data_IF_586797412473
#
_entry.id   IF_586797412473
#
_cell.length_a   1.000
_cell.length_b   1.000
_cell.length_c   1.000
_cell.angle_alpha   90.00
_cell.angle_beta   90.00
_cell.angle_gamma   90.00
#
_symmetry.space_group_name_H-M   'P 1'
#
loop_
_entity.id
_entity.type
_entity.pdbx_description
1 polymer ?
#
# COMPACT_ATOMS: atom_id res chain seq x y z
N UNK A 1 35.32 56.33 -81.06
CA UNK A 1 35.66 55.02 -80.77
C UNK A 1 36.46 54.65 -79.95
N UNK A 2 36.00 54.23 -78.49
CA UNK A 2 36.69 53.78 -77.17
C UNK A 2 36.87 52.10 -77.28
N UNK A 3 37.90 51.52 -76.86
CA UNK A 3 37.54 50.02 -76.24
C UNK A 3 38.77 50.50 -75.16
N UNK A 4 38.47 50.51 -73.97
CA UNK A 4 38.81 50.12 -73.13
C UNK A 4 39.62 48.28 -72.97
N UNK A 5 40.84 48.43 -72.68
CA UNK A 5 41.20 47.37 -71.60
C UNK A 5 41.45 46.69 -70.33
N UNK A 6 40.49 45.67 -70.53
CA UNK A 6 39.77 44.79 -69.26
C UNK A 6 41.03 43.90 -69.30
N UNK A 7 41.86 43.46 -68.14
CA UNK A 7 43.06 42.47 -67.64
C UNK A 7 42.32 41.35 -67.63
N UNK A 8 43.23 40.20 -68.55
CA UNK A 8 42.47 38.85 -67.97
C UNK A 8 43.68 38.15 -67.10
N UNK A 9 43.00 37.97 -65.97
CA UNK A 9 43.97 37.33 -64.77
C UNK A 9 43.30 35.72 -64.74
N UNK A 10 43.70 34.69 -64.22
CA UNK A 10 43.98 33.75 -64.24
C UNK A 10 42.75 32.33 -64.22
N UNK A 11 42.73 31.25 -65.34
CA UNK A 11 41.79 30.25 -65.11
C UNK A 11 42.48 29.36 -64.11
N UNK A 12 43.52 29.21 -63.42
CA UNK A 12 43.98 28.65 -62.30
C UNK A 12 43.36 28.67 -60.95
N UNK A 13 42.96 29.71 -60.64
CA UNK A 13 42.48 30.01 -59.43
C UNK A 13 40.89 29.56 -59.40
N UNK A 14 39.93 29.61 -60.45
CA UNK A 14 38.63 29.25 -61.03
C UNK A 14 38.89 27.43 -60.52
N UNK A 15 39.64 27.06 -61.28
CA UNK A 15 40.31 24.96 -61.59
C UNK A 15 40.32 24.88 -59.70
N UNK A 16 41.09 25.77 -59.22
CA UNK A 16 41.38 25.19 -58.03
C UNK A 16 40.38 25.31 -57.15
N UNK A 17 39.45 26.38 -57.07
CA UNK A 17 37.64 26.58 -56.32
C UNK A 17 36.73 25.49 -56.75
N UNK A 18 36.87 25.09 -57.83
CA UNK A 18 36.22 24.33 -58.54
C UNK A 18 36.42 23.01 -57.70
N UNK A 19 37.98 22.60 -58.21
CA UNK A 19 38.39 20.91 -57.03
C UNK A 19 37.87 21.40 -55.68
N UNK A 20 38.36 22.52 -54.80
CA UNK A 20 37.99 22.41 -53.41
C UNK A 20 36.60 22.63 -53.18
N UNK A 21 35.88 23.04 -53.98
CA UNK A 21 34.36 23.00 -54.15
C UNK A 21 33.58 21.71 -54.17
N UNK A 22 34.22 20.64 -55.44
CA UNK A 22 33.79 19.62 -55.80
C UNK A 22 34.24 18.43 -54.18
N UNK A 23 35.59 18.88 -53.68
CA UNK A 23 36.11 18.20 -52.88
C UNK A 23 35.02 18.12 -51.32
N UNK A 24 34.91 19.21 -51.13
CA UNK A 24 33.94 20.14 -49.92
C UNK A 24 32.97 19.22 -50.47
N UNK A 25 32.00 18.98 -51.14
CA UNK A 25 30.74 18.07 -51.30
C UNK A 25 30.67 17.02 -51.51
N UNK A 26 32.00 16.37 -51.78
CA UNK A 26 32.00 14.92 -51.84
C UNK A 26 32.45 14.69 -50.74
N UNK A 27 32.76 15.18 -49.72
CA UNK A 27 32.90 15.24 -48.19
C UNK A 27 31.72 15.14 -47.16
N UNK A 28 30.90 15.96 -47.52
CA UNK A 28 29.58 16.32 -47.74
C UNK A 28 28.13 15.05 -47.76
N UNK A 29 28.96 14.51 -48.94
CA UNK A 29 27.62 12.76 -49.53
C UNK A 29 28.57 11.86 -49.68
N UNK A 30 29.85 11.60 -48.89
CA UNK A 30 30.36 10.89 -47.88
C UNK A 30 30.26 10.53 -46.60
N UNK A 31 29.71 11.57 -45.71
CA UNK A 31 29.09 11.91 -44.35
C UNK A 31 27.22 11.21 -44.28
N UNK A 32 26.81 11.19 -45.55
CA UNK A 32 26.00 10.34 -45.33
C UNK A 32 25.80 8.84 -45.01
N UNK A 33 26.98 8.58 -44.34
CA UNK A 33 26.79 7.24 -43.60
C UNK A 33 25.26 7.03 -43.23
N UNK A 34 24.57 6.28 -42.93
CA UNK A 34 23.31 5.91 -42.22
C UNK A 34 23.51 6.58 -41.35
N UNK A 35 23.23 7.31 -40.82
CA UNK A 35 23.00 7.77 -38.56
C UNK A 35 21.98 7.57 -39.26
N UNK A 36 21.36 5.74 -38.45
CA UNK A 36 20.43 5.52 -37.62
C UNK A 36 20.67 6.85 -36.35
N UNK A 37 19.98 7.61 -36.48
CA UNK A 37 19.14 8.34 -35.01
C UNK A 37 19.28 6.78 -34.57
N UNK A 38 20.20 5.98 -33.48
CA UNK A 38 19.81 5.30 -32.78
C UNK A 38 19.09 6.24 -31.72
N UNK A 39 17.70 6.09 -32.31
CA UNK A 39 16.43 6.98 -31.56
C UNK A 39 16.83 7.01 -29.89
N UNK A 40 16.40 7.94 -29.25
CA UNK A 40 17.11 8.13 -27.75
C UNK A 40 16.75 6.64 -27.01
N UNK A 41 18.15 5.90 -26.62
CA UNK A 41 17.42 4.54 -26.19
C UNK A 41 16.33 5.07 -25.55
N UNK A 42 15.22 3.72 -25.51
CA UNK A 42 14.27 3.72 -25.19
C UNK A 42 14.54 3.36 -23.72
N UNK A 43 14.52 4.63 -22.48
CA UNK A 43 14.92 4.76 -21.35
C UNK A 43 14.43 2.71 -21.04
N UNK A 44 15.48 1.80 -21.01
CA UNK A 44 14.71 0.35 -20.06
C UNK A 44 14.04 0.85 -18.90
N UNK A 45 13.42 0.53 -19.04
CA UNK A 45 12.02 1.22 -18.03
C UNK A 45 12.47 -0.21 -16.61
N UNK A 46 13.71 -0.29 -15.96
CA UNK A 46 13.47 -0.66 -15.30
C UNK A 46 13.15 -0.67 -13.81
N UNK A 47 11.90 -1.40 -13.84
CA UNK A 47 10.69 -0.85 -12.91
C UNK A 47 11.31 -1.82 -11.38
N UNK A 48 11.73 -0.35 -10.30
CA UNK A 48 12.17 -0.59 -9.33
C UNK A 48 11.56 -0.74 -8.02
N UNK A 49 10.99 -1.48 -7.14
CA UNK A 49 10.17 -1.43 -6.25
C UNK A 49 11.02 -2.06 -5.10
N UNK A 50 10.94 -0.77 -3.74
CA UNK A 50 11.50 -1.29 -3.01
C UNK A 50 10.16 -1.16 -2.11
N UNK A 51 10.38 -2.50 -1.00
CA UNK A 51 9.39 -2.23 0.09
C UNK A 51 9.31 -2.94 1.22
N UNK A 52 8.76 -2.58 2.39
CA UNK A 52 8.67 -3.15 3.78
C UNK A 52 8.23 -4.77 3.57
N UNK A 53 8.88 -5.36 3.75
CA UNK A 53 9.14 -6.98 3.53
C UNK A 53 8.60 -7.75 4.90
N UNK A 54 8.97 -7.16 6.08
CA UNK A 54 8.63 -7.99 7.63
C UNK A 54 9.24 -6.55 8.67
N UNK A 55 8.72 -7.49 9.52
CA UNK A 55 9.13 -7.26 10.74
C UNK A 55 10.34 -8.53 11.52
N UNK A 56 11.41 -8.62 12.01
CA UNK A 56 12.43 -9.40 12.35
C UNK A 56 11.85 -9.32 14.40
N UNK A 57 11.01 -10.52 14.81
CA UNK A 57 10.58 -10.38 16.05
C UNK A 57 11.54 -10.84 17.53
N UNK A 58 12.56 -11.22 16.59
CA UNK A 58 13.91 -11.88 17.50
C UNK A 58 14.91 -10.94 17.66
N UNK A 59 14.98 -9.55 16.91
CA UNK A 59 15.76 -8.15 16.69
C UNK A 59 15.93 -6.96 16.83
N UNK A 60 14.28 -6.37 16.85
CA UNK A 60 13.91 -5.40 16.29
C UNK A 60 14.24 -5.33 14.84
N UNK A 61 15.28 -5.61 14.37
CA UNK A 61 15.00 -5.41 12.67
C UNK A 61 13.97 -5.25 11.68
N UNK A 62 13.98 -4.80 10.68
CA UNK A 62 13.00 -4.56 9.49
C UNK A 62 13.81 -4.94 8.40
N UNK A 63 13.02 -6.19 7.53
CA UNK A 63 13.44 -6.82 6.36
C UNK A 63 12.97 -5.46 5.35
N UNK A 64 13.75 -5.49 4.32
CA UNK A 64 13.60 -4.66 2.99
C UNK A 64 13.35 -5.43 1.39
N UNK A 65 12.98 -5.45 1.11
CA UNK A 65 12.90 -5.96 -0.25
C UNK A 65 13.14 -5.37 -1.43
N UNK A 66 14.00 -5.72 -2.51
CA UNK A 66 14.17 -4.71 -3.62
C UNK A 66 13.97 -5.58 -4.85
N UNK A 67 12.89 -5.14 -5.79
CA UNK A 67 12.96 -5.99 -7.06
C UNK A 67 13.56 -5.25 -8.00
N UNK A 68 13.72 -5.24 -9.20
CA UNK A 68 13.61 -4.84 -10.98
C UNK A 68 14.28 -5.45 -11.58
N UNK A 69 13.46 -5.24 -12.78
CA UNK A 69 13.15 -6.14 -14.20
C UNK A 69 13.93 -5.28 -15.23
N UNK A 70 14.14 -6.32 -16.20
CA UNK A 70 14.24 -5.72 -17.48
C UNK A 70 15.55 -5.30 -17.90
N UNK A 71 16.51 -6.46 -17.06
CA UNK A 71 17.86 -6.11 -16.79
C UNK A 71 18.43 -7.39 -18.21
N UNK A 72 20.06 -6.30 -19.18
CA UNK A 72 20.34 -7.64 -19.98
C UNK A 72 21.67 -6.56 -20.18
N UNK A 73 22.99 -7.42 -19.67
CA UNK A 73 23.30 -8.56 -19.51
C UNK A 73 23.05 -8.78 -17.75
N UNK A 74 23.19 -9.88 -17.20
CA UNK A 74 22.92 -10.05 -15.48
C UNK A 74 23.57 -9.40 -14.75
N UNK A 75 22.67 -8.66 -13.88
CA UNK A 75 23.13 -7.44 -13.01
C UNK A 75 23.38 -7.97 -11.47
N UNK A 76 24.37 -7.18 -10.59
CA UNK A 76 24.32 -7.53 -9.29
C UNK A 76 23.49 -6.57 -8.98
N UNK A 77 23.41 -7.08 -7.60
CA UNK A 77 22.22 -5.69 -6.63
C UNK A 77 22.92 -5.99 -5.17
N UNK A 78 23.19 -4.41 -5.02
CA UNK A 78 23.70 -4.15 -3.83
C UNK A 78 23.36 -3.28 -2.56
N UNK A 79 22.83 -3.44 -1.05
CA UNK A 79 22.45 -2.70 -0.07
C UNK A 79 23.29 -1.63 0.35
N UNK A 80 22.91 -0.89 0.08
CA UNK A 80 23.90 0.67 1.03
C UNK A 80 22.62 0.97 2.12
N UNK A 81 23.81 1.72 3.45
CA UNK A 81 23.28 2.70 4.35
C UNK A 81 23.18 3.75 4.05
N UNK A 82 22.60 5.13 4.92
CA UNK A 82 22.52 6.41 4.51
C UNK A 82 23.64 6.82 4.30
N UNK A 83 25.08 6.55 4.41
CA UNK A 83 26.28 6.96 4.33
C UNK A 83 27.00 6.23 3.33
N UNK A 84 26.41 5.33 2.72
CA UNK A 84 27.19 4.59 1.16
C UNK A 84 27.87 3.48 1.76
N UNK A 85 27.90 2.69 2.80
CA UNK A 85 28.64 1.45 3.30
C UNK A 85 27.75 0.38 3.33
N UNK A 86 28.39 -0.70 2.54
CA UNK A 86 27.31 -1.71 1.87
C UNK A 86 27.29 -2.76 3.21
N UNK A 87 25.46 -3.06 3.13
CA UNK A 87 25.14 -3.71 3.73
C UNK A 87 24.98 -5.05 3.28
N UNK A 88 25.10 -6.34 4.18
CA UNK A 88 25.28 -7.79 4.07
C UNK A 88 23.64 -8.10 4.50
N UNK A 89 23.28 -8.39 2.71
CA UNK A 89 22.34 -9.21 2.72
C UNK A 89 21.93 -10.50 2.12
N UNK A 90 20.72 -10.91 2.12
CA UNK A 90 20.74 -12.29 1.94
C UNK A 90 20.52 -12.78 0.13
N UNK A 91 20.62 -13.99 0.15
CA UNK A 91 20.93 -14.44 -1.31
C UNK A 91 20.18 -13.45 -2.44
N UNK A 92 20.29 -12.93 -3.60
CA UNK A 92 20.17 -12.40 -4.41
C UNK A 92 19.12 -13.51 -5.29
N UNK A 93 17.61 -13.13 -5.55
CA UNK A 93 17.30 -14.24 -6.56
C UNK A 93 17.11 -13.16 -8.00
N UNK A 94 17.08 -13.94 -8.84
CA UNK A 94 17.51 -14.09 -10.28
C UNK A 94 16.62 -14.68 -11.13
N UNK A 95 16.00 -13.78 -12.52
CA UNK A 95 14.74 -14.92 -13.03
C UNK A 95 14.92 -14.51 -14.31
N UNK A 96 15.29 -15.28 -15.22
CA UNK A 96 15.50 -14.91 -16.28
C UNK A 96 14.01 -14.66 -17.24
N UNK A 97 13.11 -13.79 -17.55
CA UNK A 97 11.61 -13.47 -18.21
C UNK A 97 11.49 -14.36 -19.56
N UNK A 98 10.55 -14.22 -20.19
CA UNK A 98 10.22 -14.49 -21.55
C UNK A 98 10.52 -13.76 -22.46
N UNK A 99 10.95 -12.79 -21.96
CA UNK A 99 11.47 -11.26 -23.01
C UNK A 99 12.87 -11.51 -22.91
N UNK A 100 13.47 -12.29 -22.32
CA UNK A 100 14.94 -12.58 -22.67
C UNK A 100 15.63 -11.53 -21.68
N UNK A 101 14.88 -10.95 -20.47
CA UNK A 101 15.45 -9.85 -19.93
C UNK A 101 15.39 -10.29 -18.13
N UNK A 102 16.68 -10.07 -17.45
CA UNK A 102 16.79 -9.92 -16.32
C UNK A 102 16.04 -9.54 -15.29
N UNK A 103 14.77 -10.11 -14.09
CA UNK A 103 14.56 -9.80 -13.19
C UNK A 103 15.44 -9.90 -12.04
N UNK A 104 15.53 -9.19 -11.25
CA UNK A 104 16.46 -9.36 -9.58
C UNK A 104 15.93 -8.84 -8.27
N UNK A 105 16.11 -9.74 -7.39
CA UNK A 105 15.06 -9.39 -6.28
C UNK A 105 15.81 -9.56 -5.20
N UNK A 106 16.16 -9.08 -4.06
CA UNK A 106 16.92 -9.25 -3.11
C UNK A 106 16.51 -8.83 -1.47
N UNK A 107 16.94 -9.11 -0.23
CA UNK A 107 16.17 -8.98 0.58
C UNK A 107 17.59 -8.67 1.83
N UNK A 108 17.08 -8.14 2.77
CA UNK A 108 18.25 -7.22 3.48
C UNK A 108 17.40 -6.90 4.82
N UNK A 109 17.95 -7.53 6.56
CA UNK A 109 17.22 -7.02 6.97
C UNK A 109 18.44 -6.28 7.45
N UNK A 110 17.75 -4.96 8.54
CA UNK A 110 18.47 -3.66 9.33
C UNK A 110 18.11 -3.58 10.45
N UNK A 111 18.71 -3.24 11.10
CA UNK A 111 18.29 -2.42 12.24
C UNK A 111 18.73 -1.09 12.47
N UNK A 112 18.14 -0.05 13.31
CA UNK A 112 18.43 1.30 13.88
C UNK A 112 19.56 1.65 13.63
N UNK A 113 20.65 0.81 13.98
CA UNK A 113 22.34 1.39 13.86
C UNK A 113 22.45 1.81 12.88
N UNK A 114 22.20 1.19 11.63
CA UNK A 114 22.32 1.35 10.10
C UNK A 114 21.41 2.40 9.40
N UNK A 115 21.02 3.28 10.25
CA UNK A 115 20.11 5.10 10.12
C UNK A 115 18.84 4.36 9.40
N UNK A 116 18.09 5.53 9.04
CA UNK A 116 17.03 5.36 8.34
C UNK A 116 16.62 5.31 7.04
N UNK A 117 17.78 5.75 6.21
CA UNK A 117 17.93 5.62 4.63
C UNK A 117 18.62 4.55 4.00
N UNK A 118 18.02 3.66 3.40
CA UNK A 118 18.75 2.50 2.67
C UNK A 118 18.55 3.21 1.26
N UNK A 119 19.44 2.78 0.27
CA UNK A 119 19.53 2.58 -0.69
C UNK A 119 20.17 0.73 -1.18
N UNK A 120 18.78 0.52 -2.57
CA UNK A 120 19.29 -0.35 -2.85
C UNK A 120 19.82 0.10 -4.78
N UNK A 121 20.81 -0.52 -5.23
CA UNK A 121 21.89 -0.39 -6.11
C UNK A 121 21.57 -1.41 -6.88
N UNK A 122 21.33 -1.19 -8.06
CA UNK A 122 21.61 -2.89 -8.91
C UNK A 122 22.64 -1.94 -10.22
N UNK A 123 24.25 -2.81 -10.10
CA UNK A 123 24.75 -2.60 -11.01
C UNK A 123 25.30 -3.79 -12.07
N UNK A 124 25.58 -3.24 -13.09
CA UNK A 124 25.83 -4.30 -14.37
C UNK A 124 27.37 -3.92 -14.85
N UNK A 125 28.14 -4.93 -14.04
CA UNK A 125 30.08 -4.29 -14.24
C UNK A 125 30.46 -4.42 -16.10
N UNK A 126 29.94 -5.29 -16.30
CA UNK A 126 30.28 -5.65 -17.73
C UNK A 126 30.20 -4.27 -18.80
N UNK A 127 29.18 -3.69 -18.60
CA UNK A 127 28.53 -2.18 -19.37
C UNK A 127 28.24 -1.10 -18.61
N UNK A 128 29.67 -0.79 -17.06
CA UNK A 128 29.39 -0.17 -16.44
C UNK A 128 28.31 0.91 -15.67
N UNK A 129 26.64 0.01 -15.91
CA UNK A 129 25.31 0.47 -15.80
C UNK A 129 24.97 0.77 -14.44
N UNK A 130 24.71 1.77 -13.86
CA UNK A 130 24.19 1.65 -12.51
C UNK A 130 22.61 2.61 -12.02
N UNK A 131 21.70 1.62 -11.42
CA UNK A 131 20.52 2.46 -11.38
C UNK A 131 20.51 2.22 -9.68
N UNK A 132 19.61 3.27 -9.16
CA UNK A 132 19.70 3.42 -7.51
C UNK A 132 18.43 3.90 -7.33
N UNK A 133 17.98 3.22 -6.00
CA UNK A 133 16.49 3.72 -5.97
C UNK A 133 16.62 3.86 -4.20
N UNK A 134 16.01 4.84 -3.09
CA UNK A 134 16.41 4.48 -1.59
C UNK A 134 14.89 4.66 -1.33
N UNK A 135 14.85 4.46 -0.02
CA UNK A 135 13.96 4.24 0.82
C UNK A 135 14.16 4.97 2.35
N UNK A 136 13.68 5.64 3.20
CA UNK A 136 13.49 5.62 3.90
C UNK A 136 12.62 5.00 4.82
N UNK A 137 12.95 4.52 5.76
CA UNK A 137 12.09 3.41 7.41
C UNK A 137 11.84 4.66 8.46
N UNK A 138 10.35 4.45 8.36
CA UNK A 138 10.26 5.76 9.76
C UNK A 138 10.46 5.05 10.77
N UNK A 139 10.81 5.76 11.91
CA UNK A 139 11.74 5.34 13.47
C UNK A 139 10.67 3.91 14.09
N UNK A 140 9.62 4.89 14.33
CA UNK A 140 8.46 3.53 14.56
C UNK A 140 8.33 2.23 14.60
N UNK A 141 9.07 1.66 13.44
CA UNK A 141 9.31 0.34 12.87
C UNK A 141 10.17 -0.15 13.69
N UNK A 142 11.35 1.02 13.96
CA UNK A 142 12.50 0.10 15.02
C UNK A 142 12.46 -0.29 16.55
N UNK A 143 10.85 0.37 16.97
CA UNK A 143 10.73 0.43 18.47
C UNK A 143 9.70 -0.66 18.56
N UNK A 144 9.88 -1.57 17.76
CA UNK A 144 8.29 -2.41 18.02
C UNK A 144 8.86 -3.24 19.55
N UNK A 145 10.19 -3.28 20.00
CA UNK A 145 10.71 -3.93 20.92
C UNK A 145 10.37 -3.46 22.13
N UNK A 146 9.63 -3.12 23.20
CA UNK A 146 9.69 -2.30 24.29
C UNK A 146 8.84 -2.42 25.03
N UNK A 147 6.88 -2.46 25.06
CA UNK A 147 6.28 -1.98 26.03
C UNK A 147 4.70 -2.41 26.73
N UNK A 148 4.44 -4.01 26.11
CA UNK A 148 3.48 -4.28 26.30
C UNK A 148 3.70 -5.33 27.76
N UNK A 149 4.78 -5.31 28.01
CA UNK A 149 4.83 -6.61 29.26
C UNK A 149 4.61 -5.88 30.13
N UNK A 150 5.83 -4.69 31.04
CA UNK A 150 5.94 -4.31 31.93
C UNK A 150 4.33 -3.70 32.71
N UNK A 151 3.62 -3.13 31.37
CA UNK A 151 2.48 -2.48 31.54
C UNK A 151 1.43 -3.34 32.15
N UNK A 152 1.09 -4.28 31.10
CA UNK A 152 0.00 -5.73 31.61
C UNK A 152 0.57 -6.65 32.85
N UNK A 153 1.57 -6.62 33.35
CA UNK A 153 1.93 -7.26 34.28
C UNK A 153 1.94 -6.18 35.39
N UNK A 154 2.18 -4.89 35.59
CA UNK A 154 1.92 -4.00 36.25
C UNK A 154 0.11 -4.14 36.77
N UNK A 155 -0.58 -4.02 35.63
CA UNK A 155 -2.41 -3.61 35.69
C UNK A 155 -2.60 -5.10 36.59
N UNK A 156 -2.16 -5.93 36.11
CA UNK A 156 -2.74 -7.24 36.67
C UNK A 156 -2.76 -7.10 38.73
N UNK A 157 -1.19 -6.72 38.66
CA UNK A 157 -0.75 -6.66 40.13
C UNK A 157 -1.36 -5.92 40.79
N UNK A 158 -1.59 -4.83 40.12
CA UNK A 158 -2.87 -3.16 41.09
C UNK A 158 -3.96 -3.71 41.02
N UNK A 159 -4.42 -4.57 40.47
CA UNK A 159 -6.24 -4.84 40.50
C UNK A 159 -5.89 -5.73 41.20
N UNK A 160 -5.26 -7.13 41.63
CA UNK A 160 -5.23 -8.15 42.60
C UNK A 160 -5.10 -7.74 43.59
N UNK A 161 -3.72 -6.65 44.25
CA UNK A 161 -4.00 -5.80 45.55
C UNK A 161 -5.21 -4.93 45.41
N UNK A 162 -5.83 -4.38 44.97
CA UNK A 162 -7.14 -3.55 44.84
C UNK A 162 -8.34 -4.68 45.35
N UNK A 163 -8.57 -5.56 45.04
CA UNK A 163 -9.46 -6.83 45.02
C UNK A 163 -8.95 -7.28 46.43
N UNK A 164 -7.53 -7.68 46.83
CA UNK A 164 -7.42 -8.15 48.19
C UNK A 164 -7.65 -6.87 49.54
N UNK A 165 -7.57 -5.72 49.10
CA UNK A 165 -7.78 -4.66 49.95
C UNK A 165 -9.18 -4.40 50.15
N UNK A 166 -9.85 -4.57 49.01
CA UNK A 166 -11.04 -4.43 49.03
C UNK A 166 -12.04 -5.73 50.09
N UNK A 167 -11.55 -7.06 49.90
CA UNK A 167 -12.06 -8.02 50.78
C UNK A 167 -11.55 -7.91 52.46
N UNK A 168 -10.39 -7.45 51.99
CA UNK A 168 -9.80 -7.18 54.06
C UNK A 168 -10.68 -6.03 54.48
N UNK A 169 -11.27 -5.29 53.84
CA UNK A 169 -12.37 -3.87 54.36
C UNK A 169 -13.79 -4.57 54.54
N UNK A 170 -14.33 -5.38 53.61
CA UNK A 170 -15.35 -6.35 53.75
C UNK A 170 -15.35 -6.95 55.44
N UNK A 171 -14.46 -7.81 55.02
CA UNK A 171 -14.32 -8.93 56.36
C UNK A 171 -13.96 -8.32 57.78
N UNK A 172 -13.39 -6.79 57.64
CA UNK A 172 -13.11 -6.22 58.81
C UNK A 172 -14.81 -5.10 59.44
N UNK A 173 -15.63 -4.59 58.44
CA UNK A 173 -16.88 -4.48 58.32
C UNK A 173 -17.65 -5.25 58.93
N UNK A 174 -17.55 -5.82 58.28
CA UNK A 174 -18.16 -7.88 58.81
C UNK A 174 -18.16 -8.24 60.30
N UNK A 175 -17.32 -8.26 60.49
CA UNK A 175 -16.16 -8.34 62.53
C UNK A 175 -17.04 -7.34 62.94
N UNK A 176 -16.97 -5.86 62.57
CA UNK A 176 -17.32 -4.77 63.59
C UNK A 176 -18.98 -4.79 63.66
N UNK A 177 -19.81 -5.44 62.63
CA UNK A 177 -20.67 -5.50 62.82
C UNK A 177 -21.53 -6.70 63.89
N UNK A 178 -20.75 -7.37 63.78
CA UNK A 178 -20.73 -8.80 65.07
C UNK A 178 -20.86 -8.46 66.65
N UNK A 179 -20.08 -7.24 66.24
CA UNK A 179 -19.71 -6.94 68.05
C UNK A 179 -21.30 -6.16 68.69
N UNK A 180 -22.31 -5.82 68.12
CA UNK A 180 -23.02 -4.37 68.33
C UNK A 180 -24.35 -5.73 68.80
N UNK A 181 -24.86 -6.71 68.77
CA UNK A 181 -25.81 -7.42 69.55
C UNK A 181 -26.31 -8.15 70.50
N UNK A 182 -25.64 -7.85 72.18
CA UNK A 182 -25.63 -9.13 72.37
C UNK A 182 -25.80 -8.34 74.65
N UNK A 183 -27.03 -8.83 74.90
CA UNK A 183 -27.10 -8.32 76.34
C UNK A 183 -29.26 -8.31 76.73
N UNK A 184 -29.60 -8.89 76.56
CA UNK A 184 -30.51 -9.64 78.00
C UNK A 184 -31.51 -8.77 78.59
N UNK A 185 -32.58 -9.14 78.74
CA UNK A 185 -33.77 -9.86 78.96
C UNK A 185 -35.07 -9.50 79.79
N UNK A 186 -35.99 -10.14 79.84
CA UNK A 186 -37.45 -9.51 80.64
C UNK A 186 -37.15 -9.15 81.82
N UNK A 187 -37.55 -8.07 82.69
CA UNK A 187 -39.29 -8.46 83.26
C UNK A 187 -39.10 -6.89 84.15
N UNK A 188 -40.31 -6.62 84.35
CA UNK A 188 -41.30 -6.35 85.96
C UNK A 188 -40.74 -4.28 86.30
N UNK A 189 -42.14 -4.02 86.49
CA UNK A 189 -42.37 -3.18 87.22
C UNK A 189 -42.18 -1.63 87.71
N UNK A 190 -42.87 -0.49 87.37
CA UNK A 190 -43.53 -0.22 88.49
C UNK A 190 -42.77 1.32 89.02
N UNK A 191 -43.21 2.45 89.52
CA UNK A 191 -42.60 3.43 90.01
C UNK A 191 -41.24 4.11 90.47
N UNK A 192 -41.18 5.16 89.60
CA UNK A 192 -41.71 6.32 90.11
C UNK A 192 -41.06 7.65 90.44
N UNK A 193 -40.73 8.86 90.17
CA UNK A 193 -39.71 9.97 91.33
C UNK A 193 -38.60 9.88 91.01
N UNK A 194 -37.69 11.25 90.63
CA UNK A 194 -38.43 12.32 90.91
C UNK A 194 -36.59 12.83 90.91
N UNK A 195 -36.93 14.67 90.34
CA UNK A 195 -36.24 16.00 90.23
C UNK A 195 -35.15 15.87 88.93
N UNK A 196 -35.54 17.18 88.70
CA UNK A 196 -35.25 18.46 89.13
C UNK A 196 -33.94 19.20 88.41
N UNK A 197 -33.96 19.53 86.70
CA UNK A 197 -34.10 21.09 86.61
C UNK A 197 -33.05 22.13 86.54
N UNK A 198 -32.62 22.96 85.51
CA UNK A 198 -31.99 23.81 84.89
C UNK A 198 -32.53 24.68 83.68
N UNK A 199 -33.34 25.04 83.30
CA UNK A 199 -33.14 26.45 82.32
C UNK A 199 -33.31 27.60 83.15
N UNK A 200 -32.92 28.70 83.14
CA UNK A 200 -32.77 29.81 82.04
C UNK A 200 -31.39 30.44 81.88
N UNK A 201 -31.05 31.04 81.13
CA UNK A 201 -31.07 32.52 80.37
C UNK A 201 -30.09 33.69 80.55
N UNK A 202 -29.79 34.32 78.95
CA UNK A 202 -29.95 35.84 79.42
C UNK A 202 -29.75 36.48 78.31
N UNK A 203 -30.56 37.59 78.15
CA UNK A 203 -31.17 38.88 77.21
C UNK A 203 -30.01 39.59 77.33
N UNK A 204 -30.09 40.44 76.24
CA UNK A 204 -30.37 42.05 75.65
C UNK A 204 -28.98 42.60 76.32
N UNK A 205 -28.68 43.91 75.48
CA UNK A 205 -28.75 45.13 74.73
C UNK A 205 -27.52 45.73 74.07
N UNK A 206 -27.78 45.95 72.27
CA UNK A 206 -28.32 47.03 71.90
C UNK A 206 -26.41 47.46 71.46
N UNK A 207 -26.10 47.91 70.08
CA UNK A 207 -26.53 48.96 69.14
C UNK A 207 -25.14 50.31 69.01
N UNK A 208 -24.71 50.14 67.64
CA UNK A 208 -24.41 50.33 66.91
C UNK A 208 -23.32 51.14 66.27
N UNK A 209 -22.64 50.58 65.14
CA UNK A 209 -22.75 51.51 63.61
C UNK A 209 -21.47 50.68 62.75
N UNK A 210 -21.85 50.23 61.58
CA UNK A 210 -21.09 49.70 60.69
C UNK A 210 -20.57 48.89 60.64
N UNK A 211 -21.44 47.90 59.65
CA UNK A 211 -20.24 47.23 58.54
C UNK A 211 -21.42 46.65 57.82
N UNK A 212 -22.52 47.25 56.98
CA UNK A 212 -23.61 46.38 55.85
C UNK A 212 -22.81 47.01 54.58
N UNK A 213 -21.57 46.48 54.26
CA UNK A 213 -21.36 46.48 52.82
C UNK A 213 -20.79 45.08 51.71
N UNK A 214 -20.69 44.30 52.77
CA UNK A 214 -19.80 42.58 52.09
C UNK A 214 -20.50 41.62 51.97
N UNK A 215 -21.99 41.65 52.47
CA UNK A 215 -22.71 40.81 52.21
C UNK A 215 -23.63 40.41 51.23
N UNK A 216 -24.20 42.03 50.26
CA UNK A 216 -24.59 41.62 49.24
C UNK A 216 -23.97 41.63 47.83
N UNK A 217 -22.34 42.08 48.14
CA UNK A 217 -21.79 42.00 46.69
C UNK A 217 -21.54 40.19 46.50
N UNK A 218 -20.83 39.72 47.94
CA UNK A 218 -20.83 38.19 47.23
C UNK A 218 -21.21 36.85 46.85
N UNK A 219 -23.05 37.24 47.05
CA UNK A 219 -23.65 36.40 46.78
C UNK A 219 -24.02 36.99 45.35
N UNK A 220 -23.97 38.20 44.65
CA UNK A 220 -24.43 38.32 43.50
C UNK A 220 -23.03 37.70 42.49
N UNK A 221 -21.88 38.29 42.51
CA UNK A 221 -20.85 37.75 41.91
C UNK A 221 -20.76 35.83 42.02
N UNK A 222 -21.09 35.27 42.82
CA UNK A 222 -21.27 33.90 42.97
C UNK A 222 -22.31 32.92 42.32
N UNK A 223 -23.34 34.10 42.25
CA UNK A 223 -24.95 33.57 41.38
C UNK A 223 -24.34 33.90 39.72
N UNK A 224 -23.89 34.79 39.23
CA UNK A 224 -23.51 35.27 38.03
C UNK A 224 -21.75 34.03 37.68
N UNK A 225 -20.88 33.52 38.57
CA UNK A 225 -20.00 33.05 38.09
C UNK A 225 -21.05 31.22 37.72
N UNK A 226 -21.77 31.13 38.73
CA UNK A 226 -22.11 30.07 38.54
C UNK A 226 -23.49 29.53 37.13
N UNK A 227 -24.21 30.62 36.65
CA UNK A 227 -24.93 30.87 35.54
C UNK A 227 -24.18 31.27 34.28
N UNK A 228 -22.62 31.46 34.57
CA UNK A 228 -21.76 31.56 33.38
C UNK A 228 -21.27 30.14 33.37
N UNK A 229 -20.84 28.93 34.41
CA UNK A 229 -20.41 28.05 34.92
C UNK A 229 -21.65 26.99 33.91
N UNK A 230 -22.77 27.49 34.26
CA UNK A 230 -23.90 26.49 33.82
C UNK A 230 -24.41 26.49 32.27
N UNK A 231 -24.24 27.79 32.34
CA UNK A 231 -24.04 28.19 30.48
C UNK A 231 -22.98 27.66 29.57
N UNK A 232 -22.24 27.46 30.16
CA UNK A 232 -20.87 26.55 29.62
C UNK A 232 -21.26 25.37 29.50
N UNK A 233 -21.54 24.61 30.61
CA UNK A 233 -21.90 23.63 30.55
C UNK A 233 -22.95 22.89 29.54
N UNK A 234 -24.24 23.81 29.36
CA UNK A 234 -25.69 23.46 28.36
C UNK A 234 -24.51 23.43 27.05
N UNK A 235 -23.42 24.53 26.40
CA UNK A 235 -23.13 24.64 25.58
C UNK A 235 -22.05 23.61 24.99
N UNK A 236 -21.55 22.88 26.18
CA UNK A 236 -20.48 21.69 26.11
C UNK A 236 -21.19 20.30 25.81
N UNK A 237 -22.33 20.57 26.67
CA UNK A 237 -23.27 19.12 26.33
C UNK A 237 -23.88 19.55 25.15
N UNK A 238 -24.61 20.61 24.60
CA UNK A 238 -25.01 20.04 22.84
C UNK A 238 -24.06 19.89 21.95
N UNK A 239 -22.58 20.23 22.62
CA UNK A 239 -21.31 20.04 21.76
C UNK A 239 -21.16 18.76 21.42
N UNK A 240 -21.19 17.69 22.49
CA UNK A 240 -20.81 16.18 22.79
C UNK A 240 -22.19 15.99 22.15
N UNK A 241 -23.10 16.17 22.34
CA UNK A 241 -24.61 15.79 21.39
C UNK A 241 -24.20 15.81 19.99
N UNK A 242 -23.76 17.04 19.39
CA UNK A 242 -23.62 17.63 17.87
C UNK A 242 -22.58 16.43 17.40
N UNK A 243 -21.21 16.18 18.19
CA UNK A 243 -19.88 15.05 18.14
C UNK A 243 -20.56 13.53 17.99
N UNK A 244 -21.45 12.76 19.04
CA UNK A 244 -22.51 11.86 18.79
C UNK A 244 -23.35 11.07 17.75
N UNK A 245 -23.92 12.61 17.31
CA UNK A 245 -24.90 11.97 15.76
C UNK A 245 -23.79 12.41 15.25
N UNK A 246 -23.01 13.31 14.84
CA UNK A 246 -21.88 13.15 13.33
C UNK A 246 -20.96 11.81 13.57
N UNK A 247 -21.21 10.98 14.87
CA UNK A 247 -20.07 9.85 14.81
C UNK A 247 -20.87 9.15 14.10
N UNK A 248 -22.38 8.68 14.95
CA UNK A 248 -23.53 7.76 14.39
C UNK A 248 -23.81 7.61 13.14
N UNK A 249 -23.77 9.13 12.50
CA UNK A 249 -23.82 9.06 10.67
C UNK A 249 -22.91 8.88 10.14
N UNK A 250 -21.45 9.27 10.62
CA UNK A 250 -20.27 8.29 9.67
C UNK A 250 -20.00 6.82 10.39
N UNK A 251 -20.73 6.31 11.18
CA UNK A 251 -20.70 4.75 11.60
C UNK A 251 -21.64 4.09 10.17
N UNK A 252 -22.34 4.47 10.36
CA UNK A 252 -23.82 4.08 9.24
C UNK A 252 -23.04 4.27 7.55
N UNK A 253 -22.47 5.28 7.40
CA UNK A 253 -21.66 5.63 5.97
C UNK A 253 -20.73 4.70 6.21
N UNK A 254 -19.84 3.99 7.18
CA UNK A 254 -18.29 3.13 6.90
C UNK A 254 -19.13 1.80 6.89
N UNK A 255 -20.14 1.39 7.11
CA UNK A 255 -20.94 0.13 7.47
C UNK A 255 -21.20 -0.20 5.28
N UNK A 256 -21.97 0.80 5.10
CA UNK A 256 -22.34 0.88 3.55
C UNK A 256 -21.03 0.35 2.64
N UNK A 257 -20.53 1.24 2.95
CA UNK A 257 -19.03 1.63 2.34
C UNK A 257 -18.35 -0.01 2.08
N UNK A 258 -18.41 -0.51 3.67
CA UNK A 258 -17.85 -1.98 3.52
C UNK A 258 -18.73 -2.95 2.64
N UNK A 259 -19.94 -2.96 2.87
CA UNK A 259 -20.23 -4.00 1.92
C UNK A 259 -19.89 -3.41 0.48
N UNK A 260 -20.50 -2.46 -0.02
CA UNK A 260 -19.85 -2.13 -1.34
C UNK A 260 -18.63 -2.69 -1.88
N UNK A 261 -17.40 -2.53 -1.10
CA UNK A 261 -16.28 -3.32 -0.76
C UNK A 261 -15.95 -4.54 -1.26
N UNK A 262 -16.63 -5.43 0.02
CA UNK A 262 -16.90 -6.49 -0.32
C UNK A 262 -17.94 -7.42 -1.58
N UNK A 263 -18.89 -6.50 -2.22
CA UNK A 263 -19.20 -6.66 -3.41
C UNK A 263 -18.64 -6.44 -4.31
N UNK A 264 -17.71 -5.54 -4.85
CA UNK A 264 -16.60 -5.53 -5.26
C UNK A 264 -15.88 -6.32 -5.32
N UNK A 265 -15.26 -6.69 -4.20
CA UNK A 265 -13.94 -8.04 -4.23
C UNK A 265 -14.42 -9.38 -4.99
N UNK A 266 -15.65 -9.65 -4.38
CA UNK A 266 -16.42 -10.59 -4.98
C UNK A 266 -16.97 -10.92 -6.90
N UNK A 267 -16.92 -9.55 -6.98
CA UNK A 267 -17.13 -9.30 -8.72
C UNK A 267 -16.04 -9.68 -9.19
N UNK A 268 -14.46 -9.24 -8.64
CA UNK A 268 -12.97 -8.94 -8.61
C UNK A 268 -12.89 -10.96 -8.62
N UNK A 269 -12.67 -11.35 -8.07
CA UNK A 269 -12.96 -12.98 -7.44
C UNK A 269 -13.40 -14.32 -9.16
N UNK A 270 -14.73 -13.76 -9.00
CA UNK A 270 -15.47 -14.11 -10.44
C UNK A 270 -14.71 -13.85 -11.73
N UNK A 271 -14.65 -12.69 -11.93
CA UNK A 271 -13.75 -12.36 -12.96
C UNK A 271 -12.41 -12.87 -13.56
N UNK A 272 -11.32 -12.89 -12.39
CA UNK A 272 -10.33 -13.59 -12.25
C UNK A 272 -10.59 -15.38 -12.42
N UNK A 273 -11.18 -16.02 -11.64
CA UNK A 273 -11.82 -17.31 -12.42
C UNK A 273 -12.48 -17.66 -13.67
N UNK A 274 -13.12 -16.38 -14.19
CA UNK A 274 -13.57 -16.40 -15.50
C UNK A 274 -12.17 -16.47 -16.92
N UNK A 275 -11.65 -15.14 -16.34
CA UNK A 275 -10.21 -15.37 -16.87
C UNK A 275 -8.97 -16.36 -16.99
N UNK A 276 -8.96 -17.42 -15.87
CA UNK A 276 -8.29 -18.37 -15.50
C UNK A 276 -8.41 -19.38 -16.80
N UNK A 277 -10.10 -19.64 -16.57
CA UNK A 277 -10.54 -20.54 -17.40
C UNK A 277 -10.08 -20.16 -19.00
N UNK A 278 -10.53 -18.96 -19.30
CA UNK A 278 -10.17 -19.08 -20.86
C UNK A 278 -8.59 -18.97 -20.85
N UNK A 279 -7.79 -18.40 -19.83
CA UNK A 279 -6.12 -18.88 -20.39
C UNK A 279 -6.08 -20.72 -20.45
N UNK A 280 -6.87 -21.30 -20.29
CA UNK A 280 -6.29 -22.76 -19.75
C UNK A 280 -6.89 -23.58 -21.34
N UNK A 281 -7.86 -22.80 -21.72
CA UNK A 281 -8.46 -23.08 -23.19
C UNK A 281 -8.11 -22.34 -24.17
N UNK A 282 -7.39 -21.74 -24.01
CA UNK A 282 -5.94 -20.81 -25.06
C UNK A 282 -5.35 -21.83 -25.01
N UNK A 283 -4.49 -22.20 -23.87
CA UNK A 283 -3.39 -23.06 -23.88
C UNK A 283 -3.63 -24.21 -24.56
N UNK A 284 -4.73 -24.87 -24.37
CA UNK A 284 -4.87 -25.96 -24.98
C UNK A 284 -4.76 -25.80 -26.81
N UNK A 285 -6.00 -24.93 -27.10
CA UNK A 285 -6.00 -24.48 -28.67
C UNK A 285 -4.51 -24.66 -28.96
N UNK A 286 -3.61 -23.75 -28.79
CA UNK A 286 -1.93 -23.19 -28.74
C UNK A 286 -1.36 -24.84 -29.17
N UNK A 287 -1.50 -25.51 -27.99
CA UNK A 287 -1.35 -27.12 -28.27
C UNK A 287 -1.73 -27.76 -29.75
N UNK A 288 -2.82 -27.17 -30.18
CA UNK A 288 -3.91 -27.87 -30.97
C UNK A 288 -3.27 -27.40 -32.55
N UNK A 289 -2.96 -26.11 -32.56
CA UNK A 289 -2.69 -24.96 -33.20
C UNK A 289 -1.31 -25.65 -34.02
N UNK A 290 -0.01 -26.02 -32.78
CA UNK A 290 1.35 -26.46 -33.12
C UNK A 290 1.42 -28.11 -33.77
N UNK A 291 0.26 -28.58 -33.40
CA UNK A 291 -0.37 -30.05 -34.06
C UNK A 291 -0.51 -30.19 -35.35
N UNK A 292 -1.25 -28.79 -35.61
CA UNK A 292 -1.87 -28.56 -37.42
C UNK A 292 -0.58 -28.01 -37.83
N UNK A 293 0.54 -27.53 -37.67
CA UNK A 293 1.69 -26.81 -37.86
C UNK A 293 2.70 -27.90 -38.35
N UNK A 294 2.52 -28.84 -37.75
CA UNK A 294 3.25 -29.55 -37.83
C UNK A 294 2.78 -30.74 -38.80
N UNK A 295 1.92 -31.19 -39.02
CA UNK A 295 1.31 -32.15 -39.63
C UNK A 295 0.72 -30.94 -41.35
N UNK A 296 0.63 -29.92 -41.33
CA UNK A 296 1.33 -29.19 -42.53
C UNK A 296 2.85 -29.06 -43.01
N UNK A 297 3.76 -28.96 -42.46
CA UNK A 297 5.00 -29.68 -42.45
C UNK A 297 5.20 -30.93 -43.10
N UNK A 298 4.98 -31.87 -42.34
CA UNK A 298 5.34 -32.80 -42.67
C UNK A 298 4.15 -33.22 -44.09
N UNK A 299 3.39 -33.03 -44.12
CA UNK A 299 2.90 -33.00 -45.90
C UNK A 299 3.31 -32.01 -46.89
N UNK A 300 4.00 -31.06 -46.20
CA UNK A 300 4.63 -30.00 -47.59
C UNK A 300 6.26 -30.76 -47.70
N UNK A 301 6.66 -32.11 -46.87
CA UNK A 301 7.62 -32.50 -47.33
C UNK A 301 7.51 -33.38 -48.05
N UNK A 302 6.54 -34.40 -48.06
CA UNK A 302 6.00 -35.40 -48.27
C UNK A 302 5.44 -34.67 -49.73
N UNK A 303 4.83 -33.51 -50.12
CA UNK A 303 4.67 -33.21 -51.25
C UNK A 303 6.09 -32.34 -51.94
N UNK A 304 7.26 -32.16 -51.18
CA UNK A 304 8.44 -31.95 -52.19
C UNK A 304 9.48 -33.05 -52.64
N UNK A 305 8.75 -34.08 -51.36
CA UNK A 305 9.69 -35.27 -52.05
C UNK A 305 8.99 -35.99 -53.47
N UNK A 306 7.38 -36.34 -53.70
CA UNK A 306 6.33 -36.26 -54.88
C UNK A 306 6.88 -35.72 -56.07
N UNK A 307 7.25 -34.42 -55.79
CA UNK A 307 7.80 -33.43 -57.06
C UNK A 307 9.34 -33.41 -57.59
N UNK A 308 10.17 -33.87 -56.51
CA UNK A 308 11.18 -34.56 -56.84
C UNK A 308 11.36 -35.74 -57.43
N UNK A 309 10.31 -36.35 -57.23
CA UNK A 309 10.28 -37.97 -57.80
C UNK A 309 9.97 -37.18 -59.56
N UNK A 310 8.67 -36.76 -59.65
CA UNK A 310 8.21 -36.26 -61.16
C UNK A 310 9.33 -35.88 -61.72
N UNK A 311 10.01 -34.77 -61.32
CA UNK A 311 11.36 -34.54 -62.33
C UNK A 311 12.30 -35.59 -62.44
N UNK A 312 12.38 -36.49 -62.09
CA UNK A 312 13.50 -37.53 -61.73
C UNK A 312 13.17 -38.41 -63.87
N UNK A 313 13.96 -38.23 -64.26
CA UNK A 313 14.19 -38.49 -65.69
C UNK A 313 13.73 -40.11 -66.21
N UNK A 314 13.94 -40.91 -65.07
CA UNK A 314 13.63 -42.19 -65.39
C UNK A 314 12.50 -43.12 -64.96
N UNK A 315 11.61 -42.63 -65.31
CA UNK A 315 10.19 -43.12 -65.02
C UNK A 315 9.54 -43.73 -66.39
N UNK A 316 8.55 -44.45 -66.17
CA UNK A 316 7.48 -44.76 -67.49
C UNK A 316 6.21 -44.08 -67.50
N UNK A 317 5.55 -43.96 -68.26
CA UNK A 317 4.78 -43.00 -68.83
C UNK A 317 3.66 -43.20 -67.82
N UNK A 318 2.90 -44.45 -67.78
CA UNK A 318 2.17 -45.03 -66.41
C UNK A 318 2.83 -44.60 -64.83
N UNK A 319 3.87 -44.81 -64.69
CA UNK A 319 4.59 -44.41 -63.32
C UNK A 319 4.24 -42.76 -63.03
N UNK A 320 4.51 -42.09 -64.06
CA UNK A 320 4.48 -41.17 -64.06
C UNK A 320 2.98 -40.12 -63.70
N UNK A 321 1.96 -40.96 -64.47
CA UNK A 321 0.37 -40.85 -64.35
C UNK A 321 0.37 -41.05 -62.91
N UNK A 322 0.49 -41.59 -62.83
CA UNK A 322 0.20 -42.17 -61.01
C UNK A 322 1.00 -41.49 -59.67
N UNK A 323 1.89 -41.09 -59.92
CA UNK A 323 2.88 -39.69 -59.20
C UNK A 323 2.13 -38.46 -59.52
N UNK A 324 1.25 -38.04 -60.33
CA UNK A 324 0.79 -36.61 -60.55
C UNK A 324 -0.62 -36.67 -59.72
N UNK A 325 -1.11 -38.25 -60.10
CA UNK A 325 -2.63 -38.17 -59.21
C UNK A 325 -1.77 -38.07 -57.65
N UNK A 326 -0.59 -38.58 -57.10
CA UNK A 326 -0.71 -38.48 -56.02
C UNK A 326 -0.31 -36.78 -55.40
N UNK A 327 0.52 -36.34 -56.28
CA UNK A 327 0.66 -35.30 -56.01
C UNK A 327 -0.46 -33.84 -55.89
N UNK A 328 -1.83 -34.01 -56.44
CA UNK A 328 -2.86 -33.20 -56.77
C UNK A 328 -3.37 -33.79 -55.14
N UNK A 329 -3.45 -34.91 -55.07
CA UNK A 329 -4.41 -35.34 -53.69
C UNK A 329 -3.21 -35.00 -52.39
N UNK A 330 -2.02 -34.37 -52.53
CA UNK A 330 -1.27 -34.54 -51.02
C UNK A 330 -1.38 -32.39 -51.39
N UNK A 331 -1.62 -31.94 -52.57
CA UNK A 331 -1.65 -30.40 -52.96
C UNK A 331 -2.99 -30.09 -52.21
N UNK A 332 -3.96 -30.80 -52.40
CA UNK A 332 -5.06 -30.48 -51.74
C UNK A 332 -5.47 -30.65 -50.29
N UNK A 333 -4.47 -31.60 -49.72
CA UNK A 333 -4.28 -31.71 -48.25
C UNK A 333 -3.51 -31.00 -48.02
N UNK A 334 -2.44 -30.28 -48.23
CA UNK A 334 -1.99 -29.17 -47.78
C UNK A 334 -2.94 -27.61 -47.54
N UNK A 335 -3.64 -27.28 -49.00
CA UNK A 335 -4.46 -26.24 -49.04
C UNK A 335 -5.46 -26.73 -48.15
N UNK A 336 -5.96 -27.73 -47.90
CA UNK A 336 -6.86 -27.76 -46.71
C UNK A 336 -6.08 -27.54 -45.07
N UNK A 337 -5.26 -28.35 -45.27
CA UNK A 337 -4.55 -27.74 -43.66
C UNK A 337 -4.14 -26.13 -43.48
N UNK A 338 -3.89 -25.41 -44.50
CA UNK A 338 -3.40 -24.26 -44.81
C UNK A 338 -4.55 -23.42 -44.25
N UNK A 339 -6.00 -23.94 -45.04
CA UNK A 339 -6.75 -23.23 -44.43
C UNK A 339 -7.32 -23.35 -42.99
N UNK A 340 -7.42 -24.79 -42.56
CA UNK A 340 -7.79 -24.74 -41.33
C UNK A 340 -6.98 -23.57 -40.09
N UNK A 341 -5.46 -23.59 -40.34
CA UNK A 341 -4.53 -22.95 -40.32
C UNK A 341 -4.87 -21.71 -39.94
N UNK A 342 -5.37 -21.13 -41.15
CA UNK A 342 -5.33 -19.19 -41.34
C UNK A 342 -7.02 -19.24 -40.50
N UNK A 343 -7.78 -20.35 -40.37
CA UNK A 343 -8.72 -20.02 -39.48
C UNK A 343 -8.44 -20.28 -37.90
N UNK A 344 -8.09 -20.81 -37.23
CA UNK A 344 -7.37 -21.08 -36.21
C UNK A 344 -6.37 -20.09 -35.56
N UNK A 345 -6.14 -19.64 -36.70
CA UNK A 345 -4.70 -18.48 -36.01
C UNK A 345 -6.02 -17.02 -35.62
N UNK A 346 -6.79 -16.78 -36.97
CA UNK A 346 -7.58 -15.64 -36.96
C UNK A 346 -8.49 -15.41 -35.37
N UNK A 347 -8.99 -16.78 -34.77
CA UNK A 347 -9.70 -17.14 -34.11
C UNK A 347 -8.76 -16.72 -32.59
N UNK A 348 -7.56 -17.37 -32.67
CA UNK A 348 -6.75 -16.86 -31.22
C UNK A 348 -6.46 -15.74 -31.27
N UNK A 349 -6.16 -15.01 -32.59
CA UNK A 349 -5.79 -13.58 -32.28
C UNK A 349 -6.93 -12.70 -31.66
N UNK A 350 -8.38 -13.12 -31.89
CA UNK A 350 -9.45 -12.09 -31.41
C UNK A 350 -9.69 -13.01 -30.18
N UNK A 351 -9.51 -14.19 -29.71
CA UNK A 351 -9.74 -14.28 -28.30
C UNK A 351 -8.29 -13.86 -27.21
N UNK A 352 -7.42 -13.61 -27.75
CA UNK A 352 -6.28 -12.66 -27.31
C UNK A 352 -6.76 -11.62 -26.73
N UNK A 353 -7.36 -10.49 -28.22
CA UNK A 353 -8.00 -9.55 -27.90
C UNK A 353 -8.93 -9.17 -26.93
N UNK A 354 -9.65 -10.02 -27.00
CA UNK A 354 -10.75 -10.60 -25.92
C UNK A 354 -10.34 -10.55 -24.35
N UNK A 355 -9.40 -11.56 -24.08
CA UNK A 355 -8.75 -11.70 -22.91
C UNK A 355 -8.22 -10.19 -22.47
N UNK A 356 -7.37 -9.52 -23.35
CA UNK A 356 -6.41 -8.36 -23.15
C UNK A 356 -7.39 -7.78 -22.55
N UNK A 357 -8.80 -7.66 -23.03
CA UNK A 357 -10.23 -6.00 -22.65
C UNK A 357 -10.52 -6.62 -21.40
N UNK A 358 -10.86 -8.01 -21.43
CA UNK A 358 -11.28 -8.60 -19.90
C UNK A 358 -10.38 -8.39 -19.17
N UNK A 359 -9.00 -8.24 -18.96
CA UNK A 359 -8.20 -8.42 -18.31
C UNK A 359 -8.02 -6.83 -17.91
N UNK A 360 -7.76 -6.08 -18.56
CA UNK A 360 -7.71 -4.46 -18.38
C UNK A 360 -9.45 -3.79 -17.53
N UNK A 361 -10.16 -4.63 -17.72
CA UNK A 361 -11.56 -4.23 -16.99
C UNK A 361 -10.83 -4.74 -15.15
N UNK A 362 -10.45 -6.25 -15.00
CA UNK A 362 -10.24 -6.75 -13.87
C UNK A 362 -9.36 -5.32 -13.03
N UNK A 363 -8.11 -5.23 -13.99
CA UNK A 363 -7.49 -4.24 -13.69
C UNK A 363 -7.91 -2.61 -13.00
N UNK A 364 -8.92 -2.17 -13.43
CA UNK A 364 -9.58 -0.97 -13.15
C UNK A 364 -10.52 -0.62 -12.42
N UNK A 365 -10.99 -2.41 -11.54
CA UNK A 365 -12.11 -2.85 -10.49
C UNK A 365 -10.67 -2.86 -9.60
N UNK A 366 -9.74 -3.28 -9.12
CA UNK A 366 -8.80 -3.33 -8.75
C UNK A 366 -8.10 -2.44 -8.13
N UNK A 367 -7.94 -1.33 -8.70
CA UNK A 367 -7.14 -0.02 -8.60
C UNK A 367 -8.48 0.74 -7.87
N UNK A 368 -9.81 0.57 -8.29
CA UNK A 368 -10.62 0.88 -8.11
C UNK A 368 -10.94 0.79 -6.05
N UNK A 369 -10.96 -0.68 -5.81
CA UNK A 369 -10.78 -1.27 -4.54
C UNK A 369 -10.32 -0.48 -3.96
N UNK A 370 -8.38 -0.69 -4.66
CA UNK A 370 -7.68 -0.11 -3.68
C UNK A 370 -7.37 1.81 -3.28
N UNK A 371 -7.75 2.41 -4.27
CA UNK A 371 -8.19 3.29 -3.64
C UNK A 371 -9.35 3.99 -2.91
N UNK A 372 -10.52 2.69 -2.72
CA UNK A 372 -11.65 3.01 -1.47
C UNK A 372 -11.18 2.37 -0.07
N UNK A 373 -9.89 1.31 -0.22
CA UNK A 373 -9.09 0.43 0.97
C UNK A 373 -8.31 2.09 1.66
N UNK A 374 -7.96 2.77 0.48
CA UNK A 374 -6.56 4.11 0.91
C UNK A 374 -7.86 5.27 1.97
N UNK A 375 -8.90 5.30 0.74
CA UNK A 375 -9.46 6.30 1.39
C UNK A 375 -9.96 6.17 2.96
N UNK A 376 -10.79 4.65 3.10
CA UNK A 376 -10.98 4.37 4.46
C UNK A 376 -9.64 3.76 5.30
N UNK A 377 -8.44 3.78 5.24
CA UNK A 377 -7.41 4.05 6.37
C UNK A 377 -7.25 4.89 6.71
N UNK A 378 -6.98 6.19 5.70
CA UNK A 378 -7.02 7.74 5.67
C UNK A 378 -8.10 8.45 7.10
N UNK A 379 -9.33 7.48 6.91
CA UNK A 379 -10.77 7.58 7.70
C UNK A 379 -10.32 7.22 9.14
N UNK A 380 -9.84 6.12 9.27
CA UNK A 380 -9.78 5.13 10.63
C UNK A 380 -8.75 6.13 11.12
N UNK A 381 -7.15 6.47 10.51
CA UNK A 381 -6.67 7.13 11.17
C UNK A 381 -6.71 8.59 11.96
N UNK A 382 -8.30 9.06 11.66
CA UNK A 382 -8.43 10.58 11.95
C UNK A 382 -9.77 10.03 12.85
N UNK A 383 -10.11 8.70 13.20
CA UNK A 383 -10.92 8.51 13.91
C UNK A 383 -10.58 8.10 15.33
N UNK A 384 -9.28 7.65 14.90
CA UNK A 384 -8.12 7.66 16.51
C UNK A 384 -7.69 8.99 16.71
N UNK A 385 -7.67 10.19 16.11
CA UNK A 385 -7.22 11.03 16.38
C UNK A 385 -8.19 12.03 17.21
N UNK A 386 -9.40 11.76 16.51
CA UNK A 386 -10.95 12.12 17.80
C UNK A 386 -10.89 11.36 18.65
N UNK A 387 -10.96 10.26 19.00
CA UNK A 387 -11.16 8.98 20.16
C UNK A 387 -9.65 9.67 21.17
N UNK A 388 -8.31 9.96 21.06
CA UNK A 388 -7.63 10.43 21.77
C UNK A 388 -8.07 11.57 22.03
N UNK A 389 -8.14 12.56 21.20
CA UNK A 389 -8.61 13.98 21.58
C UNK A 389 -10.02 13.83 22.55
N UNK A 390 -11.04 12.69 22.54
CA UNK A 390 -12.22 12.89 23.36
C UNK A 390 -11.84 12.38 25.13
N UNK A 391 -10.91 11.30 25.29
CA UNK A 391 -10.08 10.50 26.13
C UNK A 391 -9.38 11.52 27.16
N UNK A 392 -8.46 12.24 26.01
CA UNK A 392 -7.39 13.63 26.99
C UNK A 392 -8.72 14.41 27.77
N UNK A 393 -9.56 15.08 26.83
CA UNK A 393 -10.37 16.01 27.34
C UNK A 393 -11.67 15.33 28.99
N UNK A 394 -11.89 14.11 28.63
CA UNK A 394 -12.63 13.80 30.12
C UNK A 394 -11.39 13.23 31.15
N UNK A 395 -10.45 12.89 30.71
CA UNK A 395 -9.27 13.37 31.77
C UNK A 395 -9.39 14.74 32.68
N UNK A 396 -8.75 15.67 31.81
CA UNK A 396 -9.25 17.22 32.38
C UNK A 396 -10.29 17.59 32.66
N UNK A 397 -11.38 17.19 32.64
CA UNK A 397 -12.88 17.59 33.19
C UNK A 397 -12.43 17.05 34.90
N UNK A 398 -12.47 14.91 35.12
CA UNK A 398 -12.17 14.67 36.30
C UNK A 398 -11.33 15.81 37.47
N UNK A 399 -10.25 15.56 36.68
CA UNK A 399 -9.40 16.84 37.61
C UNK A 399 -9.56 18.07 37.81
N UNK A 400 -10.02 18.92 37.01
CA UNK A 400 -10.73 20.03 37.12
C UNK A 400 -11.99 20.23 38.27
N UNK A 401 -12.94 18.76 38.35
CA UNK A 401 -14.15 18.93 39.31
C UNK A 401 -14.14 18.62 40.76
N UNK A 402 -12.78 17.59 40.80
CA UNK A 402 -12.01 17.07 41.91
C UNK A 402 -11.28 17.73 42.53
N UNK A 403 -10.70 18.88 41.97
CA UNK A 403 -10.14 20.38 42.51
C UNK A 403 -11.16 21.54 42.91
N UNK A 404 -11.86 21.95 42.23
CA UNK A 404 -13.33 22.62 42.90
C UNK A 404 -14.01 21.76 44.24
N UNK A 405 -14.21 20.85 44.01
CA UNK A 405 -14.88 20.36 45.41
C UNK A 405 -13.72 19.83 46.90
N UNK A 406 -12.41 19.92 46.00
CA UNK A 406 -11.79 20.22 47.59
C UNK A 406 -11.51 21.92 48.07
N UNK A 407 -12.15 22.56 47.34
CA UNK A 407 -11.90 24.14 47.78
C UNK A 407 -13.23 24.36 48.58
N UNK A 408 -14.16 24.03 48.68
CA UNK A 408 -15.79 23.94 49.04
C UNK A 408 -15.88 23.21 50.55
N UNK A 409 -15.40 22.16 50.95
CA UNK A 409 -14.47 21.48 52.27
C UNK A 409 -14.03 22.53 53.21
#
# INVERSE_FOLDING_TARGET
>A
MMLFHTDRKPLKYNLVIISVSVFQLILTQFCTGQSQLIGASQPIVATFVVTLAGLETTSSGVVLQCESKGWNPEPEVLWLDGEGHVLSAGPTEIVRGPDDLYTVSSRVTVDKRHGNRFTCRVQQTIINQTRETHMQVSDDFFYVQSSIFPVTVGLVVSVAVCILSFLAIVLLWRKKNSSKCKIRQLDENDKGQRNICFKPGKTKDQIFIEEKGERETLMVDKTEQMEEMDGKRKKKKNKTSKIHQKKEEAEITVKNLEEELETKRTEVENKESELQQLHEENQEREKNLQTVKDKLEAKNKELQTVKAQIDQRRFTSFSKETLQTKKTVVEKEVETLKKQLETMETESQTRITEIQDKQADVQRLKDGIQKMETNQQMNDNTEVHLSTFTLEYDLFTDVSLVQQQTLIL
#
